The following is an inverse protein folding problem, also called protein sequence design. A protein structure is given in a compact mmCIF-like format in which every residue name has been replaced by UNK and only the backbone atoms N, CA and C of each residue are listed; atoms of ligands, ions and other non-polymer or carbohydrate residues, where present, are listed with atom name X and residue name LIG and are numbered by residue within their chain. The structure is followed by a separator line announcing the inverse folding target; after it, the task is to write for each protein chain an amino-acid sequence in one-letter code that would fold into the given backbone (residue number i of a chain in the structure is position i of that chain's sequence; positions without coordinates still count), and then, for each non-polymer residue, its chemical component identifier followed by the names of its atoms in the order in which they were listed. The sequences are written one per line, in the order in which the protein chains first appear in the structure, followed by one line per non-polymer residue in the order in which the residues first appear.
data_IF_255598678046
#
_entry.id   IF_255598678046
#
_cell.length_a   1.000
_cell.length_b   1.000
_cell.length_c   1.000
_cell.angle_alpha   90.00
_cell.angle_beta   90.00
_cell.angle_gamma   90.00
#
_symmetry.space_group_name_H-M   'P 1'
#
loop_
_entity.id
_entity.type
_entity.pdbx_description
1 polymer ?
#
# COMPACT_ATOMS: atom_id res chain seq x y z
N UNK A 1 -13.42 22.17 10.22
CA UNK A 1 -13.95 20.91 9.30
C UNK A 1 -12.50 20.08 8.84
N UNK A 2 -11.86 20.88 8.91
CA UNK A 2 -10.23 19.89 8.30
C UNK A 2 -9.92 18.76 8.70
N UNK A 3 -10.10 18.67 10.07
CA UNK A 3 -9.76 17.25 10.43
C UNK A 3 -10.73 15.95 9.75
N UNK A 4 -11.95 16.45 9.30
CA UNK A 4 -12.70 15.01 8.51
C UNK A 4 -12.06 14.90 7.40
N UNK A 5 -11.65 15.88 6.69
CA UNK A 5 -10.81 15.44 5.32
C UNK A 5 -9.40 15.05 5.63
N UNK A 6 -8.34 15.37 6.65
CA UNK A 6 -7.49 14.44 6.71
C UNK A 6 -7.77 12.95 7.35
N UNK A 7 -8.85 12.61 8.09
CA UNK A 7 -8.84 11.71 8.40
C UNK A 7 -9.43 10.48 7.14
N UNK A 8 -10.08 11.05 6.43
CA UNK A 8 -10.73 10.48 5.16
C UNK A 8 -9.45 10.17 4.46
N UNK A 9 -8.67 11.03 3.35
CA UNK A 9 -7.76 11.50 3.21
C UNK A 9 -6.62 9.92 3.82
N UNK A 10 -6.28 10.09 4.99
CA UNK A 10 -5.54 8.83 5.93
C UNK A 10 -6.45 7.75 5.48
N UNK A 11 -7.69 7.20 5.83
CA UNK A 11 -8.18 6.27 5.90
C UNK A 11 -7.82 5.54 4.21
N UNK A 12 -8.15 6.37 3.53
CA UNK A 12 -8.41 6.07 1.87
C UNK A 12 -7.02 5.79 1.32
N UNK A 13 -6.04 6.52 1.58
CA UNK A 13 -4.70 5.91 1.29
C UNK A 13 -3.77 4.88 2.15
N UNK A 14 -4.57 4.92 3.82
CA UNK A 14 -3.62 3.25 4.57
C UNK A 14 -4.47 2.33 4.44
N UNK A 15 -5.57 2.30 4.51
CA UNK A 15 -6.72 1.02 5.01
C UNK A 15 -7.32 0.60 3.69
N UNK A 16 -7.82 1.70 2.37
CA UNK A 16 -8.41 1.11 1.28
C UNK A 16 -7.91 0.84 0.49
N UNK A 17 -6.37 1.38 0.51
CA UNK A 17 -5.53 1.35 -0.71
C UNK A 17 -4.48 0.31 -0.48
N UNK A 18 -3.43 0.56 0.30
CA UNK A 18 -2.14 0.44 0.41
C UNK A 18 -2.36 -0.94 1.06
N UNK A 19 -3.43 -1.02 1.69
CA UNK A 19 -3.03 -2.36 2.25
C UNK A 19 -4.26 -3.75 1.82
N UNK A 20 -5.23 -2.82 0.41
CA UNK A 20 -5.32 -4.12 -0.08
C UNK A 20 -4.57 -4.14 -1.70
N UNK A 21 -3.09 -3.87 -1.38
CA UNK A 21 -1.82 -4.11 -2.05
C UNK A 21 -1.92 -2.95 -3.78
N UNK A 22 -2.64 -2.05 -3.63
CA UNK A 22 -2.14 -0.87 -4.81
C UNK A 22 -1.16 -0.44 -3.96
N UNK A 23 -0.24 -0.11 -5.36
CA UNK A 23 1.21 0.30 -5.71
C UNK A 23 0.76 1.83 -5.21
N UNK A 24 2.47 2.09 -4.22
CA UNK A 24 2.62 3.68 -3.41
C UNK A 24 2.60 4.70 -4.39
N UNK A 25 3.19 4.64 -5.66
CA UNK A 25 2.86 5.54 -6.76
C UNK A 25 1.55 5.51 -7.25
N UNK A 26 1.20 4.49 -7.23
CA UNK A 26 -1.01 4.62 -8.06
C UNK A 26 -1.58 5.59 -6.69
N UNK A 27 -1.34 5.44 -5.43
CA UNK A 27 -2.23 5.83 -4.11
C UNK A 27 -1.06 7.26 -4.33
N UNK A 28 -0.03 7.51 -4.56
CA UNK A 28 0.56 8.72 -4.62
C UNK A 28 -0.35 9.73 -5.95
N UNK A 29 -0.16 9.26 -6.85
CA UNK A 29 -1.23 9.99 -8.08
C UNK A 29 -2.03 9.82 -8.07
N UNK A 30 -3.31 9.20 -6.94
CA UNK A 30 -4.42 9.92 -6.91
C UNK A 30 -4.40 11.07 -5.56
N UNK A 31 -3.93 10.37 -4.82
CA UNK A 31 -3.70 11.81 -3.85
C UNK A 31 -3.12 12.77 -4.41
N UNK A 32 -2.81 13.30 -5.33
CA UNK A 32 -2.28 14.42 -6.11
C UNK A 32 -0.65 14.52 -5.46
N UNK A 33 0.09 13.15 -4.96
CA UNK A 33 1.59 13.93 -4.27
C UNK A 33 2.71 13.58 -5.09
N UNK A 34 3.04 15.05 -5.64
CA UNK A 34 4.51 15.18 -6.36
C UNK A 34 5.67 14.32 -5.98
N UNK A 35 5.53 13.81 -4.75
CA UNK A 35 6.60 12.95 -4.25
C UNK A 35 6.03 12.21 -3.60
N UNK A 36 6.72 10.97 -3.80
CA UNK A 36 6.62 9.67 -3.19
C UNK A 36 6.49 9.55 -1.41
N UNK A 37 7.26 10.27 -1.25
CA UNK A 37 7.67 10.46 0.81
C UNK A 37 6.66 10.80 1.59
N UNK A 38 6.06 11.94 0.49
CA UNK A 38 4.60 12.66 0.84
C UNK A 38 3.76 11.32 1.27
N UNK A 39 3.33 10.22 0.55
CA UNK A 39 2.52 9.32 0.67
C UNK A 39 3.08 8.11 1.33
N UNK A 40 4.52 8.04 1.90
CA UNK A 40 4.88 7.38 2.72
C UNK A 40 3.93 7.01 3.85
N UNK A 41 3.99 8.24 4.53
CA UNK A 41 3.33 8.54 5.90
C UNK A 41 2.20 7.42 6.16
N UNK A 42 1.42 7.17 5.21
CA UNK A 42 0.29 6.33 5.16
C UNK A 42 0.29 5.10 4.88
N UNK A 43 2.45 4.61 4.81
CA UNK A 43 2.39 3.26 4.69
C UNK A 43 3.02 2.26 5.78
N UNK A 44 1.48 1.52 6.13
CA UNK A 44 2.14 0.83 7.55
C UNK A 44 3.43 -0.25 6.96
N UNK A 45 4.27 -0.43 8.09
CA UNK A 45 5.89 -0.91 7.74
C UNK A 45 5.89 -1.93 8.59
N UNK A 46 5.26 -2.81 9.56
CA UNK A 46 4.48 -3.39 10.73
C UNK A 46 5.54 -4.77 10.29
N UNK A 47 6.50 -5.18 10.93
CA UNK A 47 7.12 -6.50 10.09
C UNK A 47 5.66 -7.29 9.85
N UNK A 48 4.84 -8.02 11.00
CA UNK A 48 3.64 -8.39 10.56
C UNK A 48 3.24 -8.24 9.09
N UNK A 49 2.88 -7.30 9.05
CA UNK A 49 2.38 -6.98 7.60
C UNK A 49 3.24 -7.43 6.72
N UNK A 50 4.84 -7.31 6.71
CA UNK A 50 5.72 -7.21 5.52
C UNK A 50 5.79 -8.98 5.55
N UNK A 51 5.80 -9.78 6.35
CA UNK A 51 5.57 -11.25 6.59
C UNK A 51 4.33 -11.83 5.96
N UNK A 52 3.11 -10.86 6.01
CA UNK A 52 1.62 -11.42 5.60
C UNK A 52 2.18 -11.25 3.76
N UNK A 53 2.54 -10.19 3.42
CA UNK A 53 2.55 -9.74 1.77
C UNK A 53 3.49 -11.09 1.29
N UNK A 54 4.58 -11.14 2.05
CA UNK A 54 5.56 -12.00 1.19
C UNK A 54 4.51 -13.47 1.16
N UNK A 55 3.91 -13.46 2.34
CA UNK A 55 3.39 -14.93 1.97
C UNK A 55 2.03 -15.26 1.18
N UNK A 56 1.79 -14.22 0.95
CA UNK A 56 0.89 -13.79 -0.05
C UNK A 56 1.38 -13.71 -1.59
N UNK A 57 2.61 -13.88 -1.35
CA UNK A 57 2.88 -14.05 -2.97
C UNK A 57 3.96 -15.04 -3.15
N UNK A 58 4.33 -15.89 -2.40
CA UNK A 58 5.03 -17.02 -2.35
C UNK A 58 4.31 -18.41 -2.94
N UNK A 59 2.36 -18.49 -3.05
CA UNK A 59 2.40 -19.52 -4.22
C UNK A 59 2.79 -18.72 -5.42
N UNK A 60 2.76 -17.64 -6.03
CA UNK A 60 2.67 -17.29 -7.45
C UNK A 60 4.08 -17.27 -7.95
N UNK A 61 5.33 -17.07 -7.03
CA UNK A 61 6.12 -17.58 -7.22
C UNK A 61 6.77 -18.97 -7.32
N UNK A 62 6.18 -19.41 -6.62
CA UNK A 62 6.44 -21.34 -6.72
C UNK A 62 5.71 -21.53 -8.10
N UNK A 63 4.62 -21.33 -8.51
CA UNK A 63 3.93 -21.40 -10.14
C UNK A 63 4.98 -21.08 -10.97
N UNK A 64 5.31 -19.78 -10.58
CA UNK A 64 5.71 -19.16 -11.98
C UNK A 64 7.58 -19.85 -11.99
N UNK A 65 8.28 -20.24 -11.41
CA UNK A 65 9.34 -21.34 -11.31
C UNK A 65 9.37 -22.47 -11.66
N UNK A 66 8.11 -23.35 -11.93
CA UNK A 66 7.40 -24.48 -12.33
C UNK A 66 7.27 -24.19 -13.89
N UNK A 67 6.67 -23.22 -14.46
CA UNK A 67 6.21 -23.30 -15.73
C UNK A 67 7.23 -22.92 -16.44
N UNK A 68 8.45 -22.06 -16.01
CA UNK A 68 9.18 -21.26 -16.79
C UNK A 68 10.85 -22.10 -16.88
#
# INVERSE_FOLDING_TARGET
MDDIFHMARHTFASQMTLSEGVSIESVSKMLGHSQIKTTQVYAETSPERVFRDVERILPEIAHYRLIN
#
